data_IF_846020479617
#
_entry.id   IF_846020479617
#
_cell.length_a   1.000
_cell.length_b   1.000
_cell.length_c   1.000
_cell.angle_alpha   90.00
_cell.angle_beta   90.00
_cell.angle_gamma   90.00
#
_symmetry.space_group_name_H-M   'P 1'
#
loop_
_entity.id
_entity.type
_entity.pdbx_description
1 polymer ?
#
# COMPACT_ATOMS: atom_id res chain seq x y z
N UNK A 1 18.36 -2.00 3.22
CA UNK A 1 18.11 -3.06 2.17
C UNK A 1 17.03 -2.50 1.72
N UNK A 2 17.15 -2.95 0.28
CA UNK A 2 15.55 -2.24 0.06
C UNK A 2 14.49 -3.01 0.52
N UNK A 3 13.11 -1.88 -0.05
CA UNK A 3 11.92 -2.81 0.61
C UNK A 3 11.60 -4.19 -0.13
N UNK A 4 11.55 -5.24 0.21
CA UNK A 4 10.40 -6.18 -0.25
C UNK A 4 9.47 -5.66 -1.10
N UNK A 5 9.21 -6.69 -1.86
CA UNK A 5 7.51 -6.34 -2.29
C UNK A 5 6.41 -7.24 -1.47
N UNK A 6 6.28 -7.55 -0.49
CA UNK A 6 5.62 -8.17 0.70
C UNK A 6 5.45 -6.83 1.51
N UNK A 7 6.48 -6.00 1.76
CA UNK A 7 6.96 -4.86 2.44
C UNK A 7 5.65 -4.16 1.68
N UNK A 8 6.19 -3.59 0.95
CA UNK A 8 5.26 -2.71 -0.34
C UNK A 8 3.80 -2.98 -0.12
N UNK A 9 3.40 -4.12 0.01
CA UNK A 9 1.95 -4.96 -0.10
C UNK A 9 1.56 -4.61 1.39
N UNK A 10 2.45 -4.49 2.20
CA UNK A 10 2.05 -4.14 3.84
C UNK A 10 1.74 -2.73 3.97
N UNK A 11 2.74 -1.64 3.53
CA UNK A 11 2.95 -0.57 3.70
C UNK A 11 1.23 -0.20 3.01
N UNK A 12 1.06 -0.68 1.75
CA UNK A 12 -0.23 0.49 0.79
C UNK A 12 -1.43 -0.29 1.69
N UNK A 13 -1.82 -1.55 2.26
CA UNK A 13 -2.45 -1.80 3.36
C UNK A 13 -3.05 -0.94 4.39
N UNK A 14 -1.97 -0.71 5.00
CA UNK A 14 -2.10 0.39 6.12
C UNK A 14 -2.36 1.65 5.50
N UNK A 15 -1.99 1.87 4.17
CA UNK A 15 -2.26 3.64 3.75
C UNK A 15 -3.93 3.43 3.47
N UNK A 16 -4.56 2.42 2.73
CA UNK A 16 -5.99 2.09 2.19
C UNK A 16 -6.45 2.04 3.49
N UNK A 17 -6.10 1.16 4.77
CA UNK A 17 -6.96 1.38 6.08
C UNK A 17 -6.90 2.72 6.84
N UNK A 18 -5.73 3.81 6.84
CA UNK A 18 -6.20 5.19 7.13
C UNK A 18 -6.74 5.88 6.40
N UNK A 19 -6.84 5.56 5.13
CA UNK A 19 -7.44 6.24 4.50
C UNK A 19 -9.34 5.85 4.35
N UNK A 20 -9.33 4.75 5.02
CA UNK A 20 -10.68 4.73 5.34
C UNK A 20 -10.83 4.71 6.95
N UNK A 21 -10.23 5.35 7.62
CA UNK A 21 -10.34 5.62 8.92
C UNK A 21 -10.57 7.11 8.85
N UNK A 22 -9.66 8.06 7.70
CA UNK A 22 -10.04 8.93 7.61
C UNK A 22 -11.60 9.45 6.82
N UNK A 23 -11.83 8.36 5.37
CA UNK A 23 -13.71 8.67 5.08
C UNK A 23 -14.66 8.35 6.44
N UNK A 24 -14.34 7.63 7.44
CA UNK A 24 -15.10 7.34 8.06
C UNK A 24 -15.20 7.81 9.48
N UNK A 25 -14.17 9.45 9.85
CA UNK A 25 -14.56 9.91 10.76
C UNK A 25 -14.89 11.39 10.97
N UNK A 26 -15.96 11.42 12.15
CA UNK A 26 -16.59 12.16 12.49
C UNK A 26 -16.29 13.17 13.35
N UNK A 27 -15.28 13.64 13.91
CA UNK A 27 -14.07 14.21 14.87
C UNK A 27 -12.82 13.91 14.29
N UNK A 28 -11.94 14.78 14.55
CA UNK A 28 -10.27 14.65 14.53
C UNK A 28 -9.89 14.50 12.54
N UNK A 29 -10.83 15.15 12.08
CA UNK A 29 -10.71 14.82 10.71
C UNK A 29 -9.23 15.68 10.21
N UNK A 30 -8.66 16.61 10.31
CA UNK A 30 -7.33 16.98 10.12
C UNK A 30 -6.39 15.81 10.64
N UNK A 31 -6.73 15.29 12.00
CA UNK A 31 -5.74 14.41 12.01
C UNK A 31 -5.59 12.59 11.63
N UNK A 32 -6.69 12.26 10.90
CA UNK A 32 -7.04 11.43 10.01
C UNK A 32 -6.53 11.67 8.55
N UNK A 33 -6.60 12.59 7.96
CA UNK A 33 -6.32 12.72 7.24
C UNK A 33 -4.64 13.23 7.11
N UNK A 34 -4.23 13.09 8.28
CA UNK A 34 -2.33 13.67 8.08
C UNK A 34 -2.12 12.13 8.21
N UNK A 35 -2.58 11.48 8.88
CA UNK A 35 -2.40 9.72 9.44
C UNK A 35 -2.42 9.48 7.88
N UNK A 36 -3.34 9.59 7.36
CA UNK A 36 -3.34 9.01 5.61
C UNK A 36 -2.28 9.16 4.79
N UNK A 37 -1.92 10.88 4.64
CA UNK A 37 -1.69 11.06 4.09
C UNK A 37 0.76 10.63 4.16
N UNK A 38 0.39 10.46 5.88
CA UNK A 38 2.14 10.20 5.84
C UNK A 38 2.05 8.54 5.40
N UNK A 39 0.98 7.86 6.21
CA UNK A 39 1.16 6.36 5.27
C UNK A 39 1.03 5.91 3.94
N UNK A 40 0.42 7.31 2.85
CA UNK A 40 0.70 6.91 1.58
C UNK A 40 1.92 7.80 1.00
N UNK A 41 3.10 8.64 2.16
CA UNK A 41 3.87 8.59 1.61
C UNK A 41 5.28 7.94 1.62
N UNK A 42 4.43 7.34 3.15
CA UNK A 42 5.64 5.56 3.31
C UNK A 42 5.72 5.20 2.36
N UNK A 43 4.69 4.67 1.84
CA UNK A 43 4.16 3.80 0.77
C UNK A 43 4.99 4.13 -0.58
N UNK A 44 5.18 5.64 -0.75
CA UNK A 44 5.40 6.20 -2.63
C UNK A 44 6.88 6.11 -1.74
N UNK A 45 7.28 5.94 -0.96
CA UNK A 45 8.85 6.64 -0.89
C UNK A 45 9.70 5.18 -1.10
N UNK A 46 8.71 3.79 -0.27
CA UNK A 46 9.27 2.70 -0.48
C UNK A 46 9.16 1.99 -1.80
N UNK A 47 8.09 2.04 -2.89
CA UNK A 47 8.00 1.88 -4.20
C UNK A 47 8.93 2.24 -4.83
N UNK A 48 9.54 3.52 -4.51
CA UNK A 48 10.84 4.29 -5.44
C UNK A 48 12.00 3.46 -5.06
N UNK A 49 12.08 3.18 -3.70
CA UNK A 49 12.98 2.77 -3.34
C UNK A 49 13.23 0.86 -3.91
N UNK A 50 12.34 0.68 -3.40
CA UNK A 50 12.21 -0.89 -4.13
C UNK A 50 12.51 -0.76 -5.58
N UNK A 51 11.74 0.18 -6.99
CA UNK A 51 11.69 -0.02 -8.14
C UNK A 51 13.67 0.47 -8.69
N UNK A 52 14.15 1.39 -8.05
CA UNK A 52 15.62 1.55 -8.32
C UNK A 52 16.20 0.39 -7.94
N UNK A 53 16.26 -0.69 -6.80
CA UNK A 53 16.78 -1.80 -6.52
C UNK A 53 16.66 -2.56 -7.78
N UNK A 54 15.47 -2.59 -8.28
CA UNK A 54 15.14 -3.96 -8.74
C UNK A 54 15.03 -3.35 -10.54
N UNK A 55 15.53 -2.18 -11.05
CA UNK A 55 15.73 -1.74 -12.48
C UNK A 55 14.39 -1.36 -12.49
N UNK A 56 13.59 -1.33 -12.15
CA UNK A 56 12.12 -1.43 -12.73
C UNK A 56 11.15 -0.14 -12.68
N UNK A 57 10.04 -0.18 -13.64
CA UNK A 57 9.53 1.21 -13.63
C UNK A 57 8.30 0.98 -12.14
N UNK A 58 8.60 2.21 -11.44
CA UNK A 58 8.30 2.51 -10.69
C UNK A 58 6.34 2.55 -10.40
N UNK A 59 5.87 3.26 -11.82
CA UNK A 59 4.26 2.86 -12.07
C UNK A 59 4.14 1.34 -11.95
N UNK A 60 4.91 0.30 -12.82
CA UNK A 60 3.96 -0.65 -12.62
C UNK A 60 4.70 -1.39 -11.50
N UNK A 61 5.85 -1.29 -10.67
CA UNK A 61 5.61 -1.69 -9.10
C UNK A 61 4.20 -1.21 -8.18
N UNK A 62 4.34 -0.25 -8.22
CA UNK A 62 2.93 0.43 -7.98
C UNK A 62 1.44 0.06 -8.12
N UNK A 63 1.52 -0.32 -9.24
CA UNK A 63 0.29 -1.21 -9.77
C UNK A 63 0.05 -2.47 -9.58
N UNK A 64 1.39 -3.53 -9.42
CA UNK A 64 1.28 -4.76 -8.72
C UNK A 64 1.10 -4.96 -7.12
N UNK A 65 1.59 -3.83 -6.45
CA UNK A 65 1.23 -3.97 -5.16
C UNK A 65 -0.29 -3.14 -4.90
N UNK A 66 -0.86 -2.47 -5.79
CA UNK A 66 -2.22 -2.37 -5.77
C UNK A 66 -3.13 -3.31 -5.86
N UNK A 67 -2.92 -4.33 -7.33
CA UNK A 67 -3.44 -5.34 -7.64
C UNK A 67 -3.62 -6.24 -6.27
N UNK A 68 -2.29 -6.91 -5.66
CA UNK A 68 -1.97 -8.11 -4.77
C UNK A 68 -3.09 -7.15 -3.81
N UNK A 69 -3.21 -5.67 -2.84
CA UNK A 69 -4.07 -5.49 -2.29
C UNK A 69 -5.49 -5.70 -2.61
N UNK A 70 -5.81 -5.51 -3.35
CA UNK A 70 -7.07 -6.10 -3.96
C UNK A 70 -7.55 -7.45 -3.87
N UNK A 71 -6.85 -8.24 -4.51
CA UNK A 71 -6.53 -9.56 -4.74
C UNK A 71 -5.62 -10.29 -3.63
N UNK A 72 -5.57 -10.07 -2.59
CA UNK A 72 -4.80 -10.81 -1.70
C UNK A 72 -5.36 -12.54 -1.97
N UNK A 73 -3.91 -13.13 -2.27
CA UNK A 73 -4.13 -14.50 -3.09
C UNK A 73 -5.64 -15.35 -2.64
N UNK A 74 -6.47 -16.05 -3.74
CA UNK A 74 -7.39 -16.42 -3.32
C UNK A 74 -6.93 -17.55 -2.90
N UNK A 75 -7.07 -18.06 -1.91
CA UNK A 75 -6.36 -19.63 -1.98
C UNK A 75 -6.87 -20.71 -2.79
N UNK A 76 -5.90 -21.16 -3.16
CA UNK A 76 -6.42 -22.11 -4.62
C UNK A 76 -6.60 -23.36 -3.85
N UNK A 77 -8.02 -23.38 -3.41
CA UNK A 77 -8.18 -24.40 -2.29
C UNK A 77 -9.69 -24.48 -2.37
N UNK A 78 -10.56 -23.83 -3.14
CA UNK A 78 -11.99 -24.35 -3.18
C UNK A 78 -12.66 -24.84 -4.98
N UNK A 79 -12.17 -26.11 -5.05
CA UNK A 79 -12.74 -26.93 -5.72
C UNK A 79 -13.29 -28.26 -4.70
N UNK A 80 -14.63 -27.55 -5.12
CA UNK A 80 -15.92 -28.84 -4.56
C UNK A 80 -16.87 -28.20 -4.97
#
# INVERSE_FOLDING_TARGET
MAHTFEDLVKLEQSAEAAHARYLAADTGLDAARQAWVEAAAVFQAAVTEHAEAEGSSRYEVEMAVKKAVRHPAEDPGVDS
#
